data_IF_269122179357
#
_entry.id   IF_269122179357
#
_cell.length_a   1.000
_cell.length_b   1.000
_cell.length_c   1.000
_cell.angle_alpha   90.00
_cell.angle_beta   90.00
_cell.angle_gamma   90.00
#
_symmetry.space_group_name_H-M   'P 1'
#
loop_
_entity.id
_entity.type
_entity.pdbx_description
1 polymer ?
#
# COMPACT_ATOMS: atom_id res chain seq x y z
N UNK A 1 -51.59 30.40 -18.00
CA UNK A 1 -50.11 30.55 -16.71
C UNK A 1 -49.40 29.67 -16.34
N UNK A 2 -48.12 29.07 -16.72
CA UNK A 2 -47.61 28.46 -16.86
C UNK A 2 -46.92 28.30 -15.20
N UNK A 3 -47.65 27.05 -14.43
CA UNK A 3 -46.89 27.26 -13.07
C UNK A 3 -46.09 25.49 -13.27
N UNK A 4 -44.75 26.95 -12.92
CA UNK A 4 -43.16 25.56 -12.91
C UNK A 4 -44.27 24.67 -12.14
N UNK A 5 -43.13 23.23 -13.31
CA UNK A 5 -43.11 22.29 -12.44
C UNK A 5 -41.14 22.28 -12.05
N UNK A 6 -41.02 22.53 -10.85
CA UNK A 6 -40.14 22.35 -10.29
C UNK A 6 -39.17 21.09 -10.34
N UNK A 7 -38.75 21.63 -11.65
CA UNK A 7 -37.36 20.71 -12.24
C UNK A 7 -36.12 20.35 -11.11
N UNK A 8 -36.86 19.22 -9.95
CA UNK A 8 -35.52 18.49 -9.74
C UNK A 8 -34.59 18.36 -10.52
N UNK A 9 -33.61 18.96 -10.53
CA UNK A 9 -32.53 18.90 -10.99
C UNK A 9 -31.06 17.57 -9.34
N UNK A 10 -31.93 16.43 -9.95
CA UNK A 10 -31.10 15.23 -9.52
C UNK A 10 -30.17 15.36 -10.61
N UNK A 11 -29.30 16.03 -10.40
CA UNK A 11 -27.82 15.84 -11.03
C UNK A 11 -27.17 14.85 -10.53
N UNK A 12 -27.43 13.62 -11.01
CA UNK A 12 -26.78 12.28 -11.15
C UNK A 12 -26.02 12.56 -12.11
N UNK A 13 -24.50 12.76 -11.63
CA UNK A 13 -23.55 11.78 -12.46
C UNK A 13 -22.63 12.08 -11.25
N UNK A 14 -21.92 11.31 -10.08
CA UNK A 14 -21.05 11.43 -9.81
C UNK A 14 -19.93 11.56 -10.33
N UNK A 15 -19.12 12.18 -10.82
CA UNK A 15 -18.06 11.99 -11.68
C UNK A 15 -16.90 11.09 -10.77
N UNK A 16 -16.86 9.63 -11.53
CA UNK A 16 -16.32 8.51 -11.18
C UNK A 16 -15.09 8.54 -11.97
N UNK A 17 -13.72 9.44 -11.45
CA UNK A 17 -12.89 9.47 -11.99
C UNK A 17 -12.12 7.87 -11.86
N UNK A 18 -12.91 7.26 -12.54
CA UNK A 18 -12.03 5.69 -13.04
C UNK A 18 -10.81 5.66 -13.80
N UNK A 19 -9.56 5.54 -13.24
CA UNK A 19 -8.48 5.69 -13.88
C UNK A 19 -8.33 5.44 -15.81
N UNK A 20 -8.03 6.08 -16.49
CA UNK A 20 -7.94 6.01 -17.89
C UNK A 20 -6.77 4.74 -18.08
N UNK A 21 -7.32 4.07 -18.98
CA UNK A 21 -6.65 3.04 -19.83
C UNK A 21 -4.80 3.23 -19.69
N UNK A 22 -4.58 4.21 -20.31
CA UNK A 22 -3.23 4.90 -20.34
C UNK A 22 -2.58 5.07 -19.26
N UNK A 23 -3.09 5.67 -18.13
CA UNK A 23 -2.79 5.16 -16.98
C UNK A 23 -2.54 4.15 -16.51
N UNK A 24 -3.49 3.13 -16.17
CA UNK A 24 -2.77 1.74 -15.92
C UNK A 24 -1.84 1.20 -16.66
N UNK A 25 -1.78 1.00 -17.65
CA UNK A 25 -0.45 0.51 -18.48
C UNK A 25 0.40 1.23 -17.61
N UNK A 26 0.54 2.80 -17.82
CA UNK A 26 1.73 3.27 -17.79
C UNK A 26 2.62 2.69 -15.95
N UNK A 27 1.38 2.68 -14.89
CA UNK A 27 1.86 2.17 -14.00
C UNK A 27 1.81 0.79 -13.81
N UNK A 28 1.65 0.04 -14.16
CA UNK A 28 1.55 -1.64 -14.62
C UNK A 28 3.30 -1.72 -15.18
N UNK A 29 3.65 -0.81 -15.98
CA UNK A 29 5.30 -0.88 -17.32
C UNK A 29 6.39 -0.51 -15.68
N UNK A 30 5.84 0.53 -14.77
CA UNK A 30 6.60 1.04 -13.37
C UNK A 30 6.49 -0.37 -12.36
N UNK A 31 5.60 -0.74 -11.87
CA UNK A 31 5.32 -2.12 -11.31
C UNK A 31 6.48 -3.36 -11.57
N UNK A 32 6.04 -3.72 -12.98
CA UNK A 32 6.82 -4.78 -13.98
C UNK A 32 7.93 -4.34 -13.97
N UNK A 33 8.75 -3.33 -14.35
CA UNK A 33 9.69 -3.00 -13.44
C UNK A 33 10.51 -2.94 -12.56
N UNK A 34 10.07 -2.91 -11.65
CA UNK A 34 10.29 -2.98 -10.28
C UNK A 34 10.85 -4.37 -10.21
N UNK A 35 9.61 -5.03 -10.07
CA UNK A 35 9.38 -6.55 -10.22
C UNK A 35 10.58 -7.35 -11.09
N UNK A 36 11.14 -6.88 -12.25
CA UNK A 36 12.05 -7.06 -12.99
C UNK A 36 13.85 -7.01 -11.86
N UNK A 37 13.70 -5.84 -11.56
CA UNK A 37 15.01 -5.47 -10.69
C UNK A 37 15.09 -6.26 -9.73
N UNK A 38 13.85 -6.51 -8.92
CA UNK A 38 13.87 -7.30 -7.53
C UNK A 38 14.11 -8.94 -8.43
N UNK A 39 14.16 -9.53 -9.44
CA UNK A 39 14.27 -10.70 -9.48
C UNK A 39 15.97 -10.68 -9.74
N UNK A 40 16.57 -9.35 -10.58
CA UNK A 40 17.38 -9.86 -11.37
C UNK A 40 18.70 -9.47 -9.75
N UNK A 41 18.03 -8.62 -9.05
CA UNK A 41 18.98 -8.91 -7.58
C UNK A 41 18.48 -10.20 -6.71
N UNK A 42 17.59 -10.60 -6.55
CA UNK A 42 17.47 -12.12 -5.71
C UNK A 42 18.40 -13.43 -6.86
N UNK A 43 17.98 -13.22 -8.03
CA UNK A 43 18.46 -14.34 -9.17
C UNK A 43 19.90 -14.21 -9.29
N UNK A 44 20.09 -12.86 -9.66
CA UNK A 44 21.73 -12.78 -10.62
C UNK A 44 22.83 -12.20 -9.13
N UNK A 45 22.22 -10.67 -8.41
CA UNK A 45 23.29 -10.38 -8.00
C UNK A 45 23.37 -10.66 -6.52
N UNK A 46 22.53 -11.67 -5.81
CA UNK A 46 22.96 -12.09 -4.24
C UNK A 46 23.76 -13.65 -4.79
N UNK A 47 23.59 -14.31 -5.91
CA UNK A 47 24.37 -15.57 -5.97
C UNK A 47 25.18 -15.70 -6.47
N UNK A 48 25.72 -14.36 -7.12
CA UNK A 48 27.36 -14.43 -7.77
C UNK A 48 28.03 -13.43 -6.62
N UNK A 49 27.62 -13.43 -5.44
CA UNK A 49 28.49 -12.63 -4.17
C UNK A 49 28.59 -11.62 -4.65
N UNK A 50 28.50 -10.41 -5.82
CA UNK A 50 28.73 -8.68 -6.33
C UNK A 50 28.01 -8.31 -4.91
N UNK A 51 26.63 -8.45 -4.41
CA UNK A 51 26.16 -7.62 -3.09
C UNK A 51 26.36 -8.69 -1.70
N UNK A 52 26.94 -8.82 -0.67
CA UNK A 52 26.51 -8.80 0.74
C UNK A 52 25.08 -9.11 1.12
N UNK A 53 24.78 -10.26 1.31
CA UNK A 53 23.10 -10.15 1.90
C UNK A 53 22.18 -9.41 2.63
N UNK A 54 23.32 -8.96 3.64
CA UNK A 54 23.36 -7.88 4.22
C UNK A 54 22.73 -6.59 3.59
N UNK A 55 23.01 -6.10 2.83
CA UNK A 55 22.73 -4.59 2.05
C UNK A 55 21.65 -5.37 0.82
N UNK A 56 21.91 -6.61 0.45
CA UNK A 56 20.98 -6.99 -0.24
C UNK A 56 18.98 -7.29 -0.12
N UNK A 57 19.29 -7.72 1.27
CA UNK A 57 17.85 -7.50 2.08
C UNK A 57 17.64 -6.00 2.15
N UNK A 58 17.34 -5.40 2.69
CA UNK A 58 17.06 -3.27 3.17
C UNK A 58 16.39 -3.43 1.84
N UNK A 59 17.31 -3.42 0.94
CA UNK A 59 17.37 -2.71 -0.38
C UNK A 59 15.84 -3.85 -1.15
N UNK A 60 16.07 -5.19 -1.59
CA UNK A 60 14.81 -5.90 -1.70
C UNK A 60 13.52 -5.04 -0.67
N UNK A 61 13.66 -5.20 0.37
CA UNK A 61 12.12 -4.96 1.42
C UNK A 61 11.44 -3.65 0.74
N UNK A 62 12.83 -2.51 1.00
CA UNK A 62 12.39 -1.24 0.01
C UNK A 62 11.98 -1.35 -1.57
N UNK A 63 12.55 -1.95 -2.06
CA UNK A 63 11.64 -1.96 -3.45
C UNK A 63 10.22 -2.71 -3.20
N UNK A 64 10.52 -3.95 -2.45
CA UNK A 64 8.78 -4.43 -2.46
C UNK A 64 8.14 -3.26 -1.75
N UNK A 65 8.05 -2.40 -0.39
CA UNK A 65 7.44 -1.49 -0.09
C UNK A 65 6.86 -0.56 -1.33
N UNK A 66 7.99 0.14 -2.15
CA UNK A 66 7.44 0.71 -3.06
C UNK A 66 6.48 0.14 -4.12
N UNK A 67 6.63 -1.27 -4.57
CA UNK A 67 5.78 -1.82 -5.55
C UNK A 67 4.36 -2.07 -4.21
N UNK A 68 4.10 -1.93 -3.65
CA UNK A 68 3.17 -2.43 -2.44
C UNK A 68 2.17 -1.06 -2.67
N UNK A 69 3.04 0.24 -2.35
CA UNK A 69 2.51 1.61 -2.12
C UNK A 69 1.85 1.62 -3.76
N UNK A 70 2.54 1.45 -5.08
CA UNK A 70 1.68 1.65 -5.96
C UNK A 70 0.70 1.48 -6.30
N UNK A 71 0.88 -0.12 -5.95
CA UNK A 71 -0.41 -1.19 -6.60
C UNK A 71 -1.68 -0.47 -5.56
N UNK A 72 -1.53 0.00 -4.41
CA UNK A 72 -2.63 0.01 -3.49
C UNK A 72 -2.91 1.48 -3.53
N UNK A 73 -2.33 2.48 -3.84
CA UNK A 73 -2.53 4.09 -4.18
C UNK A 73 -3.09 3.86 -6.08
N UNK A 74 -2.57 3.07 -6.84
CA UNK A 74 -3.44 2.93 -8.30
C UNK A 74 -4.08 2.35 -8.94
N UNK A 75 -4.09 1.06 -8.10
CA UNK A 75 -5.07 -0.38 -8.76
C UNK A 75 -6.26 -0.60 -7.56
N UNK A 76 -5.60 -0.23 -6.10
CA UNK A 76 -6.85 -0.53 -5.15
C UNK A 76 -8.26 0.60 -5.54
N UNK A 77 -7.44 1.88 -5.99
CA UNK A 77 -8.22 3.09 -6.00
C UNK A 77 -8.23 4.14 -4.33
N UNK A 78 -7.19 3.45 -3.85
CA UNK A 78 -7.14 4.28 -2.93
C UNK A 78 -7.43 6.22 -2.99
N UNK A 79 -6.60 6.38 -3.63
CA UNK A 79 -5.91 7.75 -3.97
C UNK A 79 -6.60 8.61 -3.87
N UNK A 80 -8.14 8.32 -3.77
CA UNK A 80 -9.19 9.18 -4.75
C UNK A 80 -10.45 9.71 -3.92
N UNK A 81 -10.63 8.01 -3.46
CA UNK A 81 -12.24 7.97 -2.73
C UNK A 81 -12.21 7.08 -1.20
N UNK A 82 -10.87 6.83 -0.43
CA UNK A 82 -10.90 5.46 0.52
C UNK A 82 -9.97 6.11 1.57
N UNK A 83 -10.84 7.38 2.40
CA UNK A 83 -9.85 7.18 3.92
C UNK A 83 -10.38 6.07 4.17
N UNK A 84 -11.50 5.65 4.26
CA UNK A 84 -11.91 4.43 5.43
C UNK A 84 -10.98 3.19 4.94
N UNK A 85 -10.61 2.72 4.15
CA UNK A 85 -9.11 1.51 3.88
C UNK A 85 -7.95 1.97 4.19
N UNK A 86 -7.85 3.47 4.56
CA UNK A 86 -6.60 3.72 4.78
C UNK A 86 -6.61 3.50 6.42
N UNK A 87 -7.60 3.80 6.85
CA UNK A 87 -8.21 3.32 8.36
C UNK A 87 -7.95 1.65 8.46
N UNK A 88 -8.57 1.39 7.76
CA UNK A 88 -8.67 -0.39 8.12
C UNK A 88 -7.27 -1.12 7.62
N UNK A 89 -6.00 -0.49 7.36
CA UNK A 89 -4.68 -1.27 7.30
C UNK A 89 -3.93 -0.28 8.62
N UNK A 90 -4.43 0.54 8.93
CA UNK A 90 -3.43 1.31 10.03
C UNK A 90 -3.96 0.97 11.53
N UNK A 91 -5.59 0.68 11.36
CA UNK A 91 -6.10 0.30 12.75
C UNK A 91 -5.22 -0.98 12.79
N UNK A 92 -5.03 -2.26 12.35
CA UNK A 92 -4.51 -3.25 12.33
C UNK A 92 -2.74 -3.24 12.76
N UNK A 93 -2.64 -2.43 12.60
CA UNK A 93 -0.67 -2.34 12.38
C UNK A 93 -0.46 -1.52 13.45
N UNK A 94 -1.22 -0.62 14.25
CA UNK A 94 -1.46 0.08 15.15
C UNK A 94 -2.07 -1.07 16.30
N UNK A 95 -2.84 -1.76 16.56
CA UNK A 95 -3.18 -2.59 17.41
C UNK A 95 -2.16 -3.56 17.40
N UNK A 96 -1.71 -4.36 16.87
CA UNK A 96 -0.25 -4.88 16.72
C UNK A 96 0.60 -4.34 17.21
N UNK A 97 1.15 -3.10 16.94
CA UNK A 97 1.84 -2.63 17.88
C UNK A 97 2.07 -2.08 19.44
N UNK A 98 0.82 -2.20 19.43
CA UNK A 98 0.03 -2.10 21.19
C UNK A 98 0.31 -3.28 21.54
N UNK A 99 -0.41 -4.59 20.65
CA UNK A 99 -0.21 -5.56 21.51
C UNK A 99 1.22 -5.93 21.81
N UNK A 100 1.98 -5.91 20.92
CA UNK A 100 3.61 -6.46 21.32
C UNK A 100 4.40 -5.47 22.44
N UNK A 101 3.98 -4.06 22.67
CA UNK A 101 3.83 -3.22 23.64
C UNK A 101 3.65 -4.34 25.19
N UNK A 102 2.65 -4.14 25.39
CA UNK A 102 1.79 -4.63 26.15
C UNK A 102 2.24 -6.22 26.74
N UNK A 103 2.53 -6.74 25.83
CA UNK A 103 2.92 -8.09 25.65
C UNK A 103 4.61 -8.10 26.43
N UNK A 104 5.28 -7.09 25.91
CA UNK A 104 6.91 -7.29 26.20
C UNK A 104 6.78 -6.52 27.74
N UNK A 105 5.76 -5.45 28.00
CA UNK A 105 5.35 -4.75 29.25
C UNK A 105 5.38 -5.93 30.76
N UNK A 106 4.31 -6.55 30.50
CA UNK A 106 4.26 -7.73 30.82
C UNK A 106 5.22 -8.87 31.59
N UNK A 107 5.83 -9.28 30.01
CA UNK A 107 6.99 -10.35 29.84
C UNK A 107 7.76 -9.63 30.98
N UNK A 108 8.32 -8.77 30.65
CA UNK A 108 9.34 -7.79 31.91
C UNK A 108 8.78 -7.68 33.10
N UNK A 109 7.53 -7.97 33.83
CA UNK A 109 7.39 -7.20 34.85
C UNK A 109 7.21 -9.34 35.70
N UNK A 110 7.21 -10.08 34.63
CA UNK A 110 7.15 -11.05 35.09
C UNK A 110 8.57 -12.00 35.36
N UNK A 111 9.79 -11.48 34.41
CA UNK A 111 11.09 -12.14 35.16
C UNK A 111 11.39 -10.99 36.46
N UNK A 112 10.79 -9.73 36.69
CA UNK A 112 11.44 -8.83 37.75
C UNK A 112 10.93 -9.52 39.06
N UNK A 113 9.65 -10.00 38.95
CA UNK A 113 9.42 -11.22 40.19
C UNK A 113 9.31 -12.70 40.52
N UNK A 114 10.60 -12.80 39.90
CA UNK A 114 11.57 -13.91 39.80
C UNK A 114 12.99 -14.01 40.79
#
# INVERSE_FOLDING_TARGET
MSSENAELHHDEHGEHESMSRGKIWKVFAILLGITVIEFIIALWLVPKGHIPLHWANPIYIVLTLFKAFYIVAYFMHLKFERIGLMISIIVPILFIIGLILVLTNESHYWTELR
#
